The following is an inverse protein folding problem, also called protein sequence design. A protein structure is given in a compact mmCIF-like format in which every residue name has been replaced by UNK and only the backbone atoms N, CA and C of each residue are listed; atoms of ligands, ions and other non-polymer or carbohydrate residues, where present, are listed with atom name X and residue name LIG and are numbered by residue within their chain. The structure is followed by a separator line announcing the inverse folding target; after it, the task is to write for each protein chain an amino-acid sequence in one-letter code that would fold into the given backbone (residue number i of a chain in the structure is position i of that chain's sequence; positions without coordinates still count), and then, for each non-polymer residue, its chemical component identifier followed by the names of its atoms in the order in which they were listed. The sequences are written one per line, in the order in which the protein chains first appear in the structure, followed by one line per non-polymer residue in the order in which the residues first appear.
data_IF_011206554908
#
_entry.id   IF_011206554908
#
_cell.length_a   1.000
_cell.length_b   1.000
_cell.length_c   1.000
_cell.angle_alpha   90.00
_cell.angle_beta   90.00
_cell.angle_gamma   90.00
#
_symmetry.space_group_name_H-M   'P 1'
#
loop_
_entity.id
_entity.type
_entity.pdbx_description
1 polymer ?
#
# COMPACT_ATOMS: atom_id res chain seq x y z
N UNK A 1 4.48 -15.30 9.05
CA UNK A 1 3.70 -14.88 7.74
C UNK A 1 2.16 -14.27 8.46
N UNK A 2 1.76 -12.85 8.00
CA UNK A 2 0.63 -12.26 8.74
C UNK A 2 -0.27 -11.48 8.05
N UNK A 3 -1.38 -11.70 8.81
CA UNK A 3 -2.76 -10.93 8.38
C UNK A 3 -2.79 -9.21 8.89
N UNK A 4 -2.63 -8.52 7.73
CA UNK A 4 -2.91 -6.85 8.66
C UNK A 4 -4.01 -6.38 8.79
N UNK A 5 -4.22 -5.56 9.46
CA UNK A 5 -5.46 -4.67 9.54
C UNK A 5 -5.10 -3.61 10.12
N UNK A 6 -5.55 -1.85 9.64
CA UNK A 6 -5.31 -0.99 9.91
C UNK A 6 -6.39 0.01 10.76
N UNK A 7 -6.16 0.43 11.54
CA UNK A 7 -7.20 1.81 12.58
C UNK A 7 -6.75 2.94 12.51
N UNK A 8 -7.46 3.58 12.11
CA UNK A 8 -6.93 5.19 12.02
C UNK A 8 -7.72 5.55 13.06
N UNK A 9 -7.02 6.61 14.05
CA UNK A 9 -7.75 7.30 15.48
C UNK A 9 -7.10 9.19 15.13
N UNK A 10 -8.77 9.56 14.24
CA UNK A 10 -8.39 10.86 13.83
C UNK A 10 -8.07 12.44 14.65
N UNK A 11 -9.18 11.70 15.89
CA UNK A 11 -8.74 13.23 16.98
C UNK A 11 -8.26 12.27 18.31
N UNK A 12 -6.79 12.14 18.17
CA UNK A 12 -6.41 11.19 19.65
C UNK A 12 -6.47 12.76 20.19
N UNK A 13 -6.35 12.30 21.52
CA UNK A 13 -5.25 13.52 22.61
C UNK A 13 -3.87 13.58 22.52
N UNK A 14 -3.33 14.92 22.86
CA UNK A 14 -1.96 14.94 22.47
C UNK A 14 -1.13 13.66 23.62
N UNK A 15 -1.29 13.15 24.14
CA UNK A 15 -0.81 12.03 24.74
C UNK A 15 -1.57 10.67 24.49
N UNK A 16 -2.30 10.54 23.17
CA UNK A 16 -2.70 9.53 22.78
C UNK A 16 -1.64 8.48 22.56
N UNK A 17 -0.24 8.70 22.07
CA UNK A 17 0.71 7.40 21.94
C UNK A 17 0.93 7.03 23.11
N UNK A 18 0.98 7.58 24.52
CA UNK A 18 1.36 7.14 25.27
C UNK A 18 0.28 6.39 26.11
N UNK A 19 -1.02 6.83 25.92
CA UNK A 19 -2.16 5.86 26.31
C UNK A 19 -2.25 5.03 25.49
N UNK A 20 -1.77 4.62 24.18
CA UNK A 20 -2.24 3.29 23.46
C UNK A 20 -0.64 2.48 24.15
N UNK A 21 0.42 3.01 24.39
CA UNK A 21 1.74 2.49 24.88
C UNK A 21 1.48 1.70 26.03
N UNK A 22 0.82 2.40 27.27
CA UNK A 22 0.67 1.77 28.20
C UNK A 22 -0.64 0.80 28.18
N UNK A 23 -1.49 1.29 27.49
CA UNK A 23 -2.27 0.36 27.58
C UNK A 23 -2.03 -1.14 27.19
N UNK A 24 -1.22 -1.47 25.53
CA UNK A 24 -0.79 -2.27 25.08
C UNK A 24 0.52 -3.12 25.75
N UNK A 25 1.11 -2.18 26.79
CA UNK A 25 1.88 -3.00 27.90
C UNK A 25 1.47 -3.39 29.51
N UNK A 26 0.37 -2.64 29.82
CA UNK A 26 -0.45 -3.24 30.69
C UNK A 26 -0.88 -4.03 30.99
N UNK A 27 -2.12 -4.06 30.03
CA UNK A 27 -3.38 -4.84 30.04
C UNK A 27 -3.19 -5.72 28.58
N UNK A 28 -2.51 -5.47 27.62
CA UNK A 28 -2.30 -6.94 26.66
C UNK A 28 -0.71 -7.32 26.60
N UNK A 29 -0.25 -7.36 28.03
CA UNK A 29 1.00 -7.66 27.91
C UNK A 29 2.37 -7.39 26.89
N UNK A 30 2.17 -6.35 26.00
CA UNK A 30 2.94 -5.88 24.94
C UNK A 30 4.36 -5.92 25.38
N UNK A 31 5.34 -6.27 24.62
CA UNK A 31 6.61 -6.35 24.51
C UNK A 31 7.25 -4.83 23.80
N UNK A 32 7.51 -3.92 23.79
CA UNK A 32 8.28 -3.05 23.05
C UNK A 32 9.69 -3.69 22.14
N UNK A 33 9.12 -3.87 20.77
CA UNK A 33 10.65 -3.81 19.78
C UNK A 33 11.23 -3.19 19.27
N UNK A 34 10.59 -1.98 19.24
CA UNK A 34 11.21 -0.90 18.43
C UNK A 34 10.46 0.35 18.15
N UNK A 35 10.94 1.02 17.18
CA UNK A 35 10.68 2.37 16.39
C UNK A 35 9.72 1.92 15.05
N UNK A 36 8.22 2.71 14.82
CA UNK A 36 7.90 2.58 13.50
C UNK A 36 7.96 3.98 12.96
N UNK A 37 8.72 4.17 11.95
CA UNK A 37 8.83 5.40 11.05
C UNK A 37 8.30 5.24 9.71
N UNK A 38 7.68 5.75 9.10
CA UNK A 38 7.13 5.83 7.73
C UNK A 38 7.35 7.45 7.33
N UNK A 39 7.44 7.48 5.72
CA UNK A 39 7.59 8.96 5.38
C UNK A 39 6.73 9.09 3.61
N UNK A 40 5.97 9.63 3.73
CA UNK A 40 5.08 9.81 2.45
C UNK A 40 5.32 11.00 1.54
N UNK A 41 5.51 10.77 0.65
CA UNK A 41 5.54 11.92 -0.66
C UNK A 41 4.51 12.09 -1.74
N UNK A 42 3.72 12.57 -1.99
CA UNK A 42 2.49 13.07 -3.08
C UNK A 42 3.19 13.99 -4.58
N UNK A 43 3.23 13.55 -5.67
CA UNK A 43 3.53 14.18 -6.64
C UNK A 43 2.23 14.19 -7.80
N UNK A 44 2.57 15.40 -8.54
CA UNK A 44 1.17 15.38 -9.49
C UNK A 44 2.18 15.79 -10.91
N UNK A 45 1.46 15.33 -12.05
CA UNK A 45 1.74 15.34 -13.36
C UNK A 45 1.90 16.58 -13.90
N UNK A 46 3.03 17.44 -14.73
CA UNK A 46 2.75 18.52 -14.62
C UNK A 46 2.57 18.16 -16.64
N UNK A 47 2.42 17.26 -17.21
CA UNK A 47 1.70 17.01 -18.41
C UNK A 47 0.33 17.71 -19.20
N UNK A 48 -0.36 17.91 -18.01
CA UNK A 48 -1.68 18.80 -18.58
C UNK A 48 -1.22 19.88 -18.60
N UNK A 49 0.00 20.64 -18.48
CA UNK A 49 0.21 22.16 -18.35
C UNK A 49 0.70 22.65 -19.97
N UNK A 50 1.16 21.26 -20.71
CA UNK A 50 1.90 21.88 -21.74
C UNK A 50 0.68 22.08 -22.74
N UNK A 51 1.77 23.33 -23.52
CA UNK A 51 0.84 24.15 -24.53
C UNK A 51 0.57 23.53 -25.44
N UNK A 52 -0.40 22.56 -26.40
CA UNK A 52 -0.25 21.74 -27.62
C UNK A 52 -1.00 20.36 -27.19
N UNK A 53 -0.70 19.65 -25.81
CA UNK A 53 -0.80 18.41 -25.76
C UNK A 53 -2.42 18.37 -24.99
N UNK A 54 -3.59 18.04 -25.52
CA UNK A 54 -4.80 18.07 -24.87
C UNK A 54 -4.84 16.89 -23.99
N UNK A 55 -3.89 16.87 -22.70
CA UNK A 55 -4.03 15.65 -21.85
C UNK A 55 -5.16 16.30 -20.53
N UNK A 56 -6.24 16.19 -20.46
CA UNK A 56 -7.49 16.17 -20.07
C UNK A 56 -7.46 15.97 -18.44
N UNK A 57 -6.51 14.91 -18.01
CA UNK A 57 -6.83 14.63 -16.74
C UNK A 57 -5.03 14.38 -16.17
N UNK A 58 -4.96 14.97 -14.79
CA UNK A 58 -3.62 15.33 -14.11
C UNK A 58 -3.22 13.69 -13.23
N UNK A 59 -2.23 13.13 -13.79
CA UNK A 59 -1.57 12.17 -13.06
C UNK A 59 -1.21 12.23 -11.64
N UNK A 60 -1.52 11.54 -10.97
CA UNK A 60 -0.69 11.22 -9.37
C UNK A 60 -0.02 10.48 -8.96
N UNK A 61 0.95 10.68 -8.35
CA UNK A 61 2.05 9.45 -7.56
C UNK A 61 2.02 9.56 -6.33
N UNK A 62 1.90 8.72 -5.43
CA UNK A 62 2.02 8.78 -4.38
C UNK A 62 3.33 7.87 -3.68
N UNK A 63 4.07 7.70 -2.86
CA UNK A 63 5.04 7.37 -2.40
C UNK A 63 5.12 6.83 -0.91
N UNK A 64 5.50 5.67 -0.43
CA UNK A 64 5.20 5.48 0.94
C UNK A 64 6.47 4.74 1.24
N UNK A 65 7.53 5.27 2.07
CA UNK A 65 8.89 4.91 2.38
C UNK A 65 8.72 3.81 3.94
N UNK A 66 9.33 2.92 3.91
CA UNK A 66 8.46 1.72 4.97
C UNK A 66 10.44 1.23 4.69
N UNK A 67 11.27 1.57 5.68
CA UNK A 67 13.02 0.89 5.59
C UNK A 67 12.99 1.31 4.86
N UNK A 68 13.86 -0.32 4.15
CA UNK A 68 14.77 0.35 2.34
C UNK A 68 13.99 -0.48 1.39
N UNK A 69 12.47 -0.28 1.57
CA UNK A 69 11.57 0.16 0.60
C UNK A 69 10.75 1.14 -0.11
N UNK A 70 10.71 1.59 -0.91
CA UNK A 70 9.55 2.65 -1.69
C UNK A 70 8.83 2.00 -2.20
N UNK A 71 7.62 2.06 -1.73
CA UNK A 71 6.45 2.08 -2.49
C UNK A 71 5.46 2.81 -2.62
N UNK A 72 5.48 3.07 -4.71
CA UNK A 72 5.02 3.96 -5.31
C UNK A 72 3.65 3.66 -5.96
N UNK A 73 2.18 4.06 -4.96
CA UNK A 73 1.35 4.09 -5.92
C UNK A 73 1.26 5.38 -7.02
N UNK A 74 1.09 4.91 -7.90
CA UNK A 74 0.42 5.60 -9.52
C UNK A 74 -1.09 5.75 -9.77
N UNK A 75 -1.24 6.65 -10.38
CA UNK A 75 -2.56 7.03 -10.98
C UNK A 75 -2.76 7.87 -12.44
N UNK A 76 -3.05 7.30 -13.24
CA UNK A 76 -3.83 7.70 -14.61
C UNK A 76 -5.10 7.43 -14.68
N UNK A 77 -5.91 8.82 -14.41
CA UNK A 77 -7.22 8.54 -14.61
C UNK A 77 -7.83 8.38 -16.11
N UNK A 78 -6.98 8.80 -17.26
CA UNK A 78 -7.21 8.57 -18.82
C UNK A 78 -6.98 7.26 -19.03
N UNK A 79 -6.65 6.52 -18.32
CA UNK A 79 -6.26 4.84 -18.47
C UNK A 79 -7.63 3.67 -18.08
N UNK A 80 -8.14 2.74 -18.62
CA UNK A 80 -9.03 2.15 -18.00
C UNK A 80 -8.67 1.12 -16.86
N UNK A 81 -9.70 0.90 -15.79
CA UNK A 81 -9.54 -0.18 -14.48
C UNK A 81 -9.77 -1.25 -15.61
N UNK A 82 -9.55 -2.50 -15.02
CA UNK A 82 -9.12 -3.79 -14.96
C UNK A 82 -10.40 -4.29 -15.55
N UNK A 83 -11.48 -3.86 -14.48
CA UNK A 83 -13.12 -4.13 -14.76
C UNK A 83 -13.29 -3.75 -15.86
N UNK A 84 -12.93 -3.10 -16.66
CA UNK A 84 -13.12 -2.37 -17.79
C UNK A 84 -12.96 -2.68 -18.93
N UNK A 85 -11.82 -3.29 -18.84
CA UNK A 85 -11.35 -4.60 -19.60
C UNK A 85 -11.71 -5.74 -19.99
N UNK A 86 -11.83 -6.02 -18.93
CA UNK A 86 -12.56 -7.45 -18.59
C UNK A 86 -14.04 -7.49 -19.25
N UNK A 87 -14.80 -6.61 -18.82
CA UNK A 87 -15.90 -6.14 -19.02
C UNK A 87 -16.32 -5.80 -20.86
N UNK A 88 -15.20 -5.24 -21.94
CA UNK A 88 -14.68 -5.10 -23.08
C UNK A 88 -14.09 -6.63 -23.86
N UNK A 89 -13.60 -6.99 -22.89
CA UNK A 89 -13.31 -8.82 -23.53
C UNK A 89 -14.40 -9.44 -23.80
N UNK A 90 -15.40 -9.26 -22.41
CA UNK A 90 -16.20 -10.40 -22.58
C UNK A 90 -17.41 -9.53 -23.48
N UNK A 91 -17.83 -8.79 -23.58
CA UNK A 91 -18.49 -8.39 -24.81
C UNK A 91 -18.67 -8.33 -26.28
N UNK A 92 -16.93 -9.02 -26.10
CA UNK A 92 -16.54 -8.75 -27.80
C UNK A 92 -17.31 -9.68 -28.59
N UNK A 93 -17.59 -9.80 -30.19
CA UNK A 93 -18.29 -10.42 -30.49
C UNK A 93 -16.91 -12.12 -31.23
N UNK A 94 -17.49 -12.81 -30.84
CA UNK A 94 -16.52 -14.27 -31.54
C UNK A 94 -15.93 -14.03 -32.72
N UNK A 95 -16.09 -13.03 -33.46
CA UNK A 95 -15.71 -13.50 -34.80
C UNK A 95 -14.30 -13.37 -35.57
N UNK A 96 -13.94 -14.20 -35.25
CA UNK A 96 -12.39 -14.86 -35.56
C UNK A 96 -11.50 -13.76 -36.75
N UNK A 97 -11.05 -12.97 -35.87
CA UNK A 97 -9.64 -12.72 -36.13
C UNK A 97 -8.61 -12.32 -35.24
N UNK A 98 -7.39 -12.16 -35.56
CA UNK A 98 -6.59 -12.03 -34.73
C UNK A 98 -6.00 -10.69 -34.39
N UNK A 99 -6.89 -10.33 -33.52
CA UNK A 99 -7.19 -8.46 -33.18
C UNK A 99 -7.08 -8.38 -31.13
N UNK A 100 -6.82 -9.70 -30.66
CA UNK A 100 -6.97 -9.74 -29.50
C UNK A 100 -6.03 -9.20 -29.14
N UNK A 101 -4.76 -9.21 -29.59
CA UNK A 101 -3.55 -8.36 -29.02
C UNK A 101 -3.73 -6.62 -28.71
N UNK A 102 -4.67 -5.99 -29.47
CA UNK A 102 -4.76 -4.54 -29.93
C UNK A 102 -5.60 -3.74 -28.99
N UNK A 103 -5.96 -4.90 -27.85
CA UNK A 103 -7.49 -4.34 -27.36
C UNK A 103 -6.36 -4.12 -25.92
N UNK A 104 -5.71 -4.54 -25.61
CA UNK A 104 -4.63 -4.20 -23.97
C UNK A 104 -4.22 -3.04 -24.26
N UNK A 105 -4.41 -2.04 -23.01
CA UNK A 105 -4.34 -0.81 -22.97
C UNK A 105 -2.69 -0.42 -22.30
N UNK A 106 -2.14 0.09 -23.06
CA UNK A 106 -0.62 0.21 -22.45
C UNK A 106 -0.20 0.34 -20.75
N UNK A 107 -1.12 0.32 -20.43
CA UNK A 107 -1.08 0.10 -18.61
C UNK A 107 -2.92 0.59 -18.39
N UNK A 108 -2.88 0.50 -16.71
CA UNK A 108 -4.56 0.10 -16.03
C UNK A 108 -4.18 1.79 -14.92
N UNK A 109 -5.29 2.11 -14.94
CA UNK A 109 -5.54 3.54 -14.13
C UNK A 109 -4.49 3.11 -13.27
N UNK A 110 -4.79 2.37 -12.30
CA UNK A 110 -3.56 2.22 -11.22
C UNK A 110 -2.16 1.54 -11.40
N UNK A 111 -1.30 1.85 -10.71
CA UNK A 111 -0.17 1.22 -10.83
C UNK A 111 0.99 1.28 -9.30
N UNK A 112 1.22 0.02 -8.90
CA UNK A 112 1.80 -0.29 -7.40
C UNK A 112 3.60 -0.59 -7.56
N UNK A 113 4.16 -0.24 -7.65
CA UNK A 113 5.91 0.04 -8.11
C UNK A 113 6.21 -0.53 -6.48
N UNK A 114 7.04 -1.54 -6.31
CA UNK A 114 8.28 -1.24 -5.30
C UNK A 114 9.82 -0.82 -5.62
N UNK A 115 10.51 -0.02 -5.09
CA UNK A 115 11.79 0.92 -6.02
C UNK A 115 12.60 0.65 -4.22
N UNK A 116 14.08 0.42 -4.71
CA UNK A 116 15.05 0.07 -3.87
C UNK A 116 16.35 0.97 -4.10
N UNK A 117 17.08 1.49 -3.88
CA UNK A 117 16.79 2.05 -2.71
C UNK A 117 16.25 2.98 -2.29
N UNK A 118 15.86 3.71 -0.98
CA UNK A 118 15.54 5.54 -1.06
C UNK A 118 15.47 6.19 -1.40
N UNK A 119 15.06 7.04 -2.12
CA UNK A 119 15.68 8.08 -2.69
C UNK A 119 16.22 7.94 -4.28
N UNK A 120 15.89 6.58 -4.84
CA UNK A 120 16.53 5.81 -6.46
C UNK A 120 14.93 6.26 -6.96
N UNK A 121 14.08 6.87 -7.06
CA UNK A 121 12.73 6.97 -7.42
C UNK A 121 13.30 8.44 -8.23
N UNK A 122 13.44 9.51 -7.07
CA UNK A 122 13.95 10.86 -7.38
C UNK A 122 14.89 11.43 -8.26
N UNK A 123 16.24 10.38 -8.01
CA UNK A 123 17.20 10.51 -8.71
C UNK A 123 16.54 9.76 -10.23
N UNK A 124 16.24 9.11 -10.40
CA UNK A 124 15.59 8.45 -11.72
C UNK A 124 14.30 9.48 -12.39
N UNK A 125 13.52 10.37 -11.63
CA UNK A 125 12.83 11.23 -12.26
C UNK A 125 13.56 12.33 -12.76
N UNK A 126 14.84 12.83 -11.92
CA UNK A 126 15.91 14.12 -12.31
C UNK A 126 16.54 13.92 -13.43
N UNK A 127 17.06 12.57 -13.76
CA UNK A 127 17.70 11.96 -14.20
C UNK A 127 16.94 12.01 -15.71
N UNK A 128 15.76 11.50 -16.12
CA UNK A 128 14.84 11.27 -16.67
C UNK A 128 14.33 12.92 -17.17
N UNK A 129 14.33 13.83 -16.41
CA UNK A 129 13.99 15.48 -16.54
C UNK A 129 12.45 15.39 -16.54
N UNK A 130 11.70 13.96 -15.73
CA UNK A 130 10.56 13.68 -15.87
C UNK A 130 9.58 14.77 -15.29
N UNK A 131 8.55 15.61 -15.60
CA UNK A 131 7.21 15.97 -15.00
C UNK A 131 6.50 15.98 -13.87
N UNK A 132 7.22 15.46 -12.98
CA UNK A 132 6.33 15.58 -11.84
C UNK A 132 7.17 16.61 -10.76
N UNK A 133 6.48 16.63 -9.88
CA UNK A 133 6.03 17.99 -9.09
C UNK A 133 5.95 17.38 -7.45
N UNK A 134 6.80 17.75 -6.40
CA UNK A 134 5.83 17.17 -4.86
C UNK A 134 5.03 18.05 -5.01
N UNK A 135 3.68 17.83 -4.76
CA UNK A 135 2.85 18.42 -3.63
C UNK A 135 3.22 19.17 -2.46
N UNK A 136 3.58 20.70 -2.90
CA UNK A 136 3.38 21.16 -1.45
C UNK A 136 2.35 21.30 -0.74
N UNK A 137 2.03 21.25 0.48
CA UNK A 137 0.83 20.78 1.23
C UNK A 137 1.06 22.77 1.39
N UNK A 138 0.49 23.44 1.14
CA UNK A 138 0.27 25.12 1.22
C UNK A 138 -0.14 25.55 2.59
N UNK A 139 0.47 24.82 3.67
CA UNK A 139 0.63 25.84 4.96
C UNK A 139 0.99 27.24 4.48
N UNK A 140 -0.22 27.97 4.40
CA UNK A 140 -0.12 29.76 4.63
C UNK A 140 1.52 29.77 5.50
N UNK A 141 2.17 31.01 5.17
CA UNK A 141 3.47 31.15 5.76
C UNK A 141 4.30 30.63 6.24
N UNK A 142 5.48 30.16 5.04
CA UNK A 142 6.92 30.77 5.72
C UNK A 142 7.46 30.71 3.95
N UNK A 143 8.67 31.95 3.64
CA UNK A 143 9.60 31.74 3.03
C UNK A 143 10.90 31.58 3.52
N UNK A 144 11.25 30.58 3.01
CA UNK A 144 13.02 30.31 3.30
C UNK A 144 13.12 28.62 2.39
N UNK A 145 14.06 28.90 2.05
CA UNK A 145 15.11 28.12 1.70
C UNK A 145 15.92 26.87 2.43
N UNK A 146 14.96 25.35 2.33
CA UNK A 146 15.48 24.28 2.22
C UNK A 146 15.15 23.46 1.62
N UNK A 147 16.51 22.75 0.51
CA UNK A 147 15.94 21.78 -0.30
C UNK A 147 15.04 20.32 0.08
N UNK A 148 15.51 20.02 1.42
CA UNK A 148 16.28 19.05 1.04
C UNK A 148 15.32 17.97 2.79
N UNK A 149 14.49 18.38 2.82
CA UNK A 149 12.82 17.78 3.27
C UNK A 149 11.60 17.63 2.66
N UNK A 150 11.01 17.17 1.39
CA UNK A 150 10.41 16.68 0.18
C UNK A 150 8.83 16.11 1.54
N UNK A 151 9.14 15.64 2.70
CA UNK A 151 8.37 14.85 3.17
C UNK A 151 6.85 15.83 3.96
N UNK A 152 6.36 15.13 3.21
CA UNK A 152 4.91 16.07 3.02
C UNK A 152 4.10 15.78 4.94
N UNK A 153 4.17 14.14 4.60
CA UNK A 153 4.34 13.26 5.82
C UNK A 153 4.81 12.47 6.45
N UNK A 154 4.99 12.29 7.80
CA UNK A 154 5.62 11.25 8.26
C UNK A 154 4.64 10.61 9.37
N UNK A 155 5.00 9.14 10.03
CA UNK A 155 4.36 8.32 10.38
C UNK A 155 5.36 7.93 11.80
N UNK A 156 5.20 8.24 12.59
CA UNK A 156 6.60 8.05 13.52
C UNK A 156 5.95 7.73 15.14
N UNK A 157 6.08 6.28 15.43
CA UNK A 157 6.01 5.60 16.93
C UNK A 157 6.78 4.54 16.74
N UNK A 158 6.11 3.61 17.72
CA UNK A 158 5.99 2.33 18.08
C UNK A 158 5.69 0.97 17.85
N UNK A 159 6.50 -0.15 18.05
CA UNK A 159 6.64 -1.45 17.60
C UNK A 159 6.34 -2.27 19.03
N UNK A 160 5.32 -3.16 18.80
CA UNK A 160 5.22 -3.88 19.85
C UNK A 160 4.45 -4.95 19.75
N UNK A 161 5.34 -6.93 20.15
CA UNK A 161 4.18 -8.15 20.09
C UNK A 161 3.29 -7.61 21.19
N UNK A 162 2.49 -8.89 21.12
CA UNK A 162 1.83 -9.10 22.07
C UNK A 162 1.60 -11.13 21.91
N UNK A 163 1.90 -11.61 22.81
CA UNK A 163 2.35 -12.79 22.67
C UNK A 163 3.22 -13.36 21.57
N UNK A 164 3.00 -14.34 20.98
CA UNK A 164 3.53 -14.86 19.71
C UNK A 164 3.44 -14.55 18.46
N UNK A 165 1.86 -14.11 19.13
CA UNK A 165 0.83 -14.66 17.13
C UNK A 165 0.54 -12.61 17.13
N UNK A 166 0.96 -11.63 17.72
CA UNK A 166 0.90 -10.24 17.55
C UNK A 166 1.73 -9.19 17.23
N UNK A 167 1.79 -8.76 16.69
CA UNK A 167 2.61 -7.24 15.80
C UNK A 167 1.89 -6.73 15.95
N UNK A 168 1.85 -5.40 16.99
CA UNK A 168 1.19 -4.57 16.60
C UNK A 168 1.99 -2.66 16.89
N UNK A 169 1.88 -2.08 15.70
CA UNK A 169 2.75 -0.75 15.29
C UNK A 169 1.48 0.15 15.38
N UNK A 170 1.84 1.34 16.02
CA UNK A 170 1.33 2.36 16.36
C UNK A 170 1.51 3.73 16.28
N UNK A 171 1.81 4.88 15.80
CA UNK A 171 2.26 6.00 15.29
C UNK A 171 1.45 7.27 15.30
N UNK A 172 2.25 8.12 15.38
CA UNK A 172 1.23 9.71 15.39
C UNK A 172 1.49 9.94 13.78
N UNK A 173 0.60 10.53 12.96
CA UNK A 173 0.75 11.08 11.66
C UNK A 173 0.50 12.71 12.00
N UNK A 174 2.36 13.12 11.34
CA UNK A 174 2.75 13.90 11.50
C UNK A 174 2.80 14.69 10.16
N UNK A 175 2.28 15.74 9.71
CA UNK A 175 2.04 16.93 8.83
C UNK A 175 3.96 17.69 8.49
N UNK A 176 3.94 17.84 7.48
CA UNK A 176 5.61 18.97 7.01
C UNK A 176 5.45 19.72 8.03
N UNK A 177 4.32 20.66 8.64
CA UNK A 177 4.93 21.50 9.75
C UNK A 177 4.83 21.35 11.04
N UNK A 178 4.91 19.90 11.28
CA UNK A 178 5.40 19.49 12.44
C UNK A 178 4.02 18.95 13.38
N UNK A 179 2.34 19.88 12.52
CA UNK A 179 1.47 19.01 13.29
C UNK A 179 1.28 17.53 12.85
N UNK A 180 0.74 17.43 14.00
CA UNK A 180 -0.10 15.79 14.30
C UNK A 180 -1.36 15.81 14.28
N UNK A 181 -2.20 15.29 12.56
CA UNK A 181 -2.91 14.66 12.30
C UNK A 181 -3.53 13.55 12.94
N UNK A 182 -3.73 13.23 13.63
CA UNK A 182 -4.25 12.27 14.11
C UNK A 182 -2.91 10.71 14.23
N UNK A 183 -3.72 9.97 14.18
CA UNK A 183 -2.64 8.30 14.53
C UNK A 183 -3.15 7.39 13.65
N UNK A 184 -2.88 6.38 13.41
CA UNK A 184 -2.56 5.03 13.15
C UNK A 184 -2.50 3.58 13.85
N UNK A 185 -2.99 2.47 13.67
CA UNK A 185 -2.72 1.61 14.29
C UNK A 185 -2.63 0.57 13.51
N UNK A 186 -1.80 -0.24 13.34
CA UNK A 186 -1.69 -1.37 12.24
C UNK A 186 -1.53 -2.74 13.43
N UNK A 187 -2.14 -3.42 13.41
CA UNK A 187 -2.32 -5.00 13.88
C UNK A 187 -1.72 -6.32 12.89
N UNK A 188 -0.67 -6.88 12.76
CA UNK A 188 -0.42 -8.00 12.15
C UNK A 188 -0.37 -9.14 12.86
N UNK A 189 -1.37 -10.48 12.36
CA UNK A 189 -1.46 -11.54 12.95
C UNK A 189 -0.63 -12.74 12.03
N UNK A 190 0.64 -12.95 12.99
CA UNK A 190 1.78 -13.92 12.51
C UNK A 190 1.93 -15.18 11.92
N UNK A 191 0.95 -15.78 12.68
CA UNK A 191 0.94 -17.62 12.11
C UNK A 191 -0.05 -17.87 11.08
N UNK A 192 -0.30 -17.03 10.17
CA UNK A 192 -1.50 -17.31 9.13
C UNK A 192 -0.74 -16.06 8.16
N UNK A 193 -0.41 -16.55 6.89
CA UNK A 193 0.03 -16.14 5.49
C UNK A 193 -1.14 -15.74 4.52
N UNK A 194 -2.23 -15.95 4.71
CA UNK A 194 -3.47 -15.03 4.00
C UNK A 194 -4.45 -15.52 5.12
N UNK A 195 -5.74 -14.65 5.86
CA UNK A 195 -6.67 -14.93 6.23
C UNK A 195 -7.95 -14.81 5.01
N UNK A 196 -8.84 -15.63 4.56
CA UNK A 196 -9.74 -14.96 3.87
C UNK A 196 -10.77 -14.51 4.60
N UNK A 197 -11.16 -13.39 4.39
CA UNK A 197 -12.00 -12.83 5.14
C UNK A 197 -13.28 -13.17 4.72
N UNK A 198 -14.68 -13.89 5.76
CA UNK A 198 -15.54 -14.20 5.40
C UNK A 198 -16.99 -12.69 4.56
N UNK A 199 -15.97 -11.88 5.46
CA UNK A 199 -16.47 -10.62 5.10
C UNK A 199 -16.30 -10.09 3.20
N UNK A 200 -17.61 -9.61 2.73
CA UNK A 200 -17.19 -8.96 1.40
C UNK A 200 -15.94 -7.82 1.45
N UNK A 201 -16.37 -6.80 2.53
CA UNK A 201 -15.68 -6.04 2.83
C UNK A 201 -14.26 -6.29 2.95
N UNK A 202 -13.86 -7.02 3.04
CA UNK A 202 -12.07 -7.71 3.38
C UNK A 202 -11.32 -7.47 5.08
N UNK A 203 -12.86 -7.28 5.69
CA UNK A 203 -12.58 -6.81 7.44
C UNK A 203 -12.35 -8.23 7.89
N UNK A 204 -11.41 -8.25 9.18
CA UNK A 204 -11.51 -9.38 10.07
C UNK A 204 -12.30 -9.34 11.67
N UNK A 205 -12.96 -9.56 11.82
CA UNK A 205 -13.22 -9.35 13.06
C UNK A 205 -12.68 -9.66 14.07
N UNK A 206 -11.41 -10.88 14.34
CA UNK A 206 -10.54 -10.62 15.00
C UNK A 206 -9.22 -9.62 15.07
N UNK A 207 -9.28 -9.31 13.67
CA UNK A 207 -8.20 -7.83 14.30
C UNK A 207 -8.95 -6.65 14.55
N UNK A 208 -10.50 -6.49 13.83
CA UNK A 208 -11.15 -5.39 14.48
C UNK A 208 -11.41 -5.39 15.81
N UNK A 209 -11.88 -6.48 16.50
CA UNK A 209 -11.67 -6.87 17.65
C UNK A 209 -10.45 -6.66 19.13
N UNK A 210 -9.25 -6.61 18.05
CA UNK A 210 -7.64 -6.49 18.39
C UNK A 210 -7.47 -5.17 18.49
N UNK A 211 -7.80 -4.69 17.48
CA UNK A 211 -7.70 -2.81 17.01
C UNK A 211 -8.44 -1.96 18.43
N UNK A 212 -9.95 -2.48 18.78
CA UNK A 212 -10.67 -1.76 19.25
C UNK A 212 -10.26 -2.20 20.74
N UNK A 213 -9.86 -2.90 21.14
CA UNK A 213 -9.57 -3.51 22.90
C UNK A 213 -8.18 -2.70 22.84
N UNK A 214 -7.47 -2.67 21.89
CA UNK A 214 -5.89 -1.89 21.64
C UNK A 214 -5.89 -0.33 22.38
N UNK A 215 -7.68 0.02 21.38
CA UNK A 215 -7.28 1.80 21.70
C UNK A 215 -8.29 1.84 22.95
N UNK A 216 -7.82 2.81 24.10
CA UNK A 216 -8.15 3.22 25.20
C UNK A 216 -9.99 3.59 24.99
N UNK A 217 -10.67 3.52 26.06
CA UNK A 217 -12.00 4.01 25.84
C UNK A 217 -12.11 5.44 26.04
N UNK A 218 -12.06 6.47 25.38
CA UNK A 218 -12.26 7.85 25.30
C UNK A 218 -13.32 8.17 24.83
N UNK A 219 -14.14 9.06 25.20
CA UNK A 219 -15.66 9.41 25.13
C UNK A 219 -14.92 10.08 23.77
N UNK A 220 -16.20 10.07 22.72
CA UNK A 220 -15.62 10.64 21.69
C UNK A 220 -14.73 10.30 20.61
N UNK A 221 -14.27 9.28 20.77
CA UNK A 221 -12.63 8.94 19.96
C UNK A 221 -13.68 8.25 18.49
N UNK A 222 -13.07 9.26 17.55
CA UNK A 222 -13.30 8.75 16.40
C UNK A 222 -12.22 8.24 15.81
N UNK A 223 -12.86 7.03 15.72
CA UNK A 223 -11.63 5.83 14.96
C UNK A 223 -12.76 5.40 13.97
N UNK A 224 -11.75 4.67 12.72
CA UNK A 224 -12.03 4.61 11.62
C UNK A 224 -11.09 3.44 11.11
N UNK A 225 -11.75 2.10 10.78
CA UNK A 225 -11.27 0.87 11.00
C UNK A 225 -11.08 0.85 9.14
N UNK A 226 -10.27 0.75 8.45
CA UNK A 226 -9.40 0.65 7.19
C UNK A 226 -9.22 -0.79 6.87
N UNK A 227 -10.34 -1.23 5.85
CA UNK A 227 -9.95 -2.33 4.77
C UNK A 227 -10.18 -2.21 3.51
N UNK A 228 -9.23 -2.98 2.95
CA UNK A 228 -9.14 -3.30 0.95
C UNK A 228 -9.86 -4.51 0.93
N UNK A 229 -10.80 -5.05 -0.01
CA UNK A 229 -11.01 -6.17 -0.97
C UNK A 229 -10.23 -6.23 -1.27
N UNK A 230 -10.52 -7.58 -1.25
CA UNK A 230 -9.11 -8.26 -2.02
C UNK A 230 -9.19 -7.97 -3.70
N UNK A 231 -10.16 -8.26 -4.14
CA UNK A 231 -10.29 -7.08 -5.77
C UNK A 231 -9.54 -6.00 -5.86
N UNK A 232 -9.48 -5.26 -4.70
CA UNK A 232 -9.08 -3.84 -4.76
C UNK A 232 -7.41 -4.26 -4.75
N UNK A 233 -6.71 -5.13 -4.35
CA UNK A 233 -5.78 -5.49 -4.04
C UNK A 233 -5.24 -6.56 -5.43
N UNK A 234 -6.31 -7.39 -5.77
CA UNK A 234 -5.77 -8.01 -6.91
C UNK A 234 -5.26 -7.01 -8.30
N UNK A 235 -6.78 -6.02 -8.35
CA UNK A 235 -6.32 -4.49 -9.38
C UNK A 235 -4.45 -4.48 -9.25
N UNK A 236 -4.49 -3.71 -8.44
CA UNK A 236 -2.99 -3.04 -7.43
C UNK A 236 -1.83 -4.27 -7.81
N UNK A 237 -2.19 -5.45 -7.71
CA UNK A 237 -0.79 -6.13 -7.73
C UNK A 237 -0.52 -6.88 -9.43
N UNK A 238 -0.93 -6.48 -10.12
CA UNK A 238 -0.95 -6.54 -11.71
C UNK A 238 0.08 -6.21 -12.39
N UNK A 239 1.09 -7.04 -12.30
CA UNK A 239 2.67 -6.52 -13.14
C UNK A 239 2.32 -7.29 -14.78
N UNK A 240 2.36 -6.34 -15.55
CA UNK A 240 2.38 -6.92 -16.97
C UNK A 240 3.41 -7.99 -17.54
N UNK A 241 4.40 -7.37 -17.16
CA UNK A 241 5.68 -8.43 -17.19
C UNK A 241 5.57 -10.24 -16.78
N UNK A 242 4.77 -9.53 -15.42
CA UNK A 242 4.64 -11.07 -15.16
C UNK A 242 3.41 -12.42 -16.36
N UNK A 243 2.59 -11.37 -16.64
CA UNK A 243 1.24 -11.94 -17.38
C UNK A 243 1.90 -12.28 -18.87
N UNK A 244 2.87 -11.52 -19.40
CA UNK A 244 3.41 -11.37 -20.87
C UNK A 244 4.25 -12.65 -20.37
N UNK A 245 4.92 -13.23 -19.20
CA UNK A 245 5.25 -14.26 -19.14
C UNK A 245 4.70 -15.33 -19.50
N UNK A 246 3.57 -15.08 -18.30
CA UNK A 246 2.64 -16.67 -18.65
C UNK A 246 2.06 -16.73 -19.67
N UNK A 247 1.82 -16.10 -20.40
CA UNK A 247 1.01 -15.85 -21.81
C UNK A 247 2.07 -16.56 -22.82
N UNK A 248 3.33 -16.13 -23.14
CA UNK A 248 4.40 -17.02 -23.64
C UNK A 248 5.04 -18.30 -23.16
N UNK A 249 4.71 -18.90 -21.39
CA UNK A 249 4.78 -20.01 -21.47
C UNK A 249 3.66 -21.21 -21.58
N UNK A 250 2.76 -20.00 -21.72
CA UNK A 250 1.39 -21.17 -22.04
C UNK A 250 0.99 -21.07 -23.33
N UNK A 251 1.82 -20.34 -24.72
CA UNK A 251 2.00 -20.62 -25.64
C UNK A 251 3.02 -21.80 -26.19
N UNK A 252 4.38 -21.37 -25.56
CA UNK A 252 5.04 -22.41 -25.62
C UNK A 252 4.83 -23.84 -24.88
N UNK A 253 3.55 -23.87 -24.49
CA UNK A 253 3.17 -25.75 -24.30
C UNK A 253 3.82 -26.20 -22.85
N UNK A 254 4.34 -25.36 -22.39
CA UNK A 254 4.97 -26.10 -21.25
C UNK A 254 3.72 -25.75 -20.17
N UNK A 255 3.41 -27.76 -20.12
CA UNK A 255 2.08 -27.85 -18.63
C UNK A 255 2.38 -27.43 -17.01
N UNK A 256 1.71 -26.09 -16.90
CA UNK A 256 1.88 -25.58 -15.85
C UNK A 256 2.58 -26.20 -14.38
N UNK A 257 2.80 -27.80 -14.44
CA UNK A 257 3.32 -28.33 -13.53
C UNK A 257 4.67 -29.47 -14.01
N UNK A 258 5.49 -28.67 -15.18
CA UNK A 258 6.47 -29.80 -15.89
C UNK A 258 7.80 -29.54 -14.64
N UNK A 259 8.00 -28.47 -14.06
CA UNK A 259 9.18 -27.86 -12.66
C UNK A 259 9.10 -28.76 -11.87
N UNK A 260 7.67 -29.30 -11.46
CA UNK A 260 7.68 -30.45 -9.78
C UNK A 260 7.45 -32.18 -10.15
N UNK A 261 8.11 -32.12 -11.31
CA UNK A 261 8.74 -33.55 -11.56
C UNK A 261 9.82 -34.14 -10.93
N UNK A 262 10.70 -33.53 -10.39
CA UNK A 262 12.18 -33.57 -10.44
C UNK A 262 13.35 -33.04 -8.92
N UNK A 263 11.73 -32.68 -8.25
CA UNK A 263 12.65 -32.36 -6.47
C UNK A 263 12.20 -33.77 -5.56
N UNK A 264 13.06 -34.84 -5.75
CA UNK A 264 13.11 -35.58 -4.71
C UNK A 264 14.36 -35.36 -3.73
N UNK A 265 13.67 -34.09 -2.94
CA UNK A 265 15.08 -33.70 -1.86
C UNK A 265 15.26 -33.17 -0.80
N UNK A 266 13.51 -32.17 -0.47
CA UNK A 266 13.42 -31.26 0.60
C UNK A 266 11.75 -31.53 0.84
N UNK A 267 11.96 -32.84 1.69
CA UNK A 267 10.98 -33.42 2.38
C UNK A 267 10.65 -32.75 3.65
N UNK A 268 9.95 -31.36 3.95
CA UNK A 268 10.17 -30.50 5.21
C UNK A 268 10.15 -29.41 4.96
N UNK A 269 9.84 -28.35 4.53
CA UNK A 269 10.07 -27.24 4.06
C UNK A 269 8.49 -27.04 3.66
N UNK A 270 7.96 -26.33 4.14
CA UNK A 270 6.13 -25.57 3.56
C UNK A 270 6.87 -24.23 1.94
N UNK A 271 6.98 -25.11 1.11
CA UNK A 271 7.75 -23.94 -0.23
C UNK A 271 6.67 -22.45 0.29
N UNK A 272 7.31 -21.72 -0.14
CA UNK A 272 6.30 -20.51 -0.40
C UNK A 272 5.69 -20.28 -1.60
N UNK A 273 4.21 -20.60 -1.18
CA UNK A 273 3.23 -20.44 -2.41
C UNK A 273 2.98 -18.94 -2.63
N UNK A 274 3.08 -19.11 -4.15
CA UNK A 274 2.56 -17.47 -5.00
C UNK A 274 1.41 -16.84 -4.11
N UNK A 275 1.72 -15.64 -3.32
CA UNK A 275 -0.23 -15.25 -2.48
C UNK A 275 0.35 -15.29 -1.26
N UNK A 276 1.78 -16.01 -0.46
CA UNK A 276 1.95 -15.91 0.96
C UNK A 276 2.65 -14.60 1.37
N UNK A 277 1.83 -13.79 2.31
CA UNK A 277 2.30 -12.56 2.65
C UNK A 277 3.94 -12.60 3.67
N UNK A 278 4.38 -12.89 2.69
CA UNK A 278 6.11 -12.83 3.60
C UNK A 278 7.09 -11.61 3.09
N UNK A 279 7.37 -10.78 3.53
CA UNK A 279 8.73 -9.78 3.38
C UNK A 279 7.87 -8.46 2.94
N UNK A 280 8.95 -8.37 1.30
CA UNK A 280 8.80 -7.58 0.67
C UNK A 280 7.06 -7.14 0.53
N UNK A 281 6.14 -8.39 -0.21
CA UNK A 281 4.62 -8.44 -0.31
C UNK A 281 3.72 -7.79 1.26
N UNK A 282 4.29 -8.08 2.33
CA UNK A 282 3.59 -7.74 3.53
C UNK A 282 3.67 -6.26 4.04
N UNK A 283 5.08 -5.70 3.28
CA UNK A 283 4.77 -4.64 3.61
C UNK A 283 4.74 -3.47 2.57
N UNK A 284 4.66 -4.36 1.18
CA UNK A 284 3.70 -3.64 0.13
C UNK A 284 2.18 -3.40 0.46
N UNK A 285 1.46 -4.54 1.01
CA UNK A 285 0.12 -4.35 1.37
C UNK A 285 -0.07 -3.76 2.40
N UNK A 286 0.83 -3.37 3.57
CA UNK A 286 0.47 -2.51 4.59
C UNK A 286 0.62 -1.04 4.04
N UNK A 287 1.68 -0.82 3.02
CA UNK A 287 1.79 0.52 2.44
C UNK A 287 0.78 0.94 1.46
N UNK A 288 0.10 0.14 1.09
CA UNK A 288 -1.47 0.32 0.26
C UNK A 288 -2.50 0.78 1.07
N UNK A 289 -2.53 0.32 2.25
CA UNK A 289 -3.38 0.09 3.14
C UNK A 289 -3.48 1.65 3.73
N UNK A 290 -2.17 1.98 4.08
CA UNK A 290 -1.77 3.49 4.74
C UNK A 290 -1.89 4.34 3.82
N UNK A 291 -1.77 4.50 2.48
CA UNK A 291 -1.20 5.50 1.53
C UNK A 291 -3.21 5.45 0.99
N UNK A 292 -4.16 4.35 0.84
CA UNK A 292 -5.45 4.03 0.76
C UNK A 292 -6.17 5.36 2.28
N UNK A 293 -5.70 5.07 3.24
CA UNK A 293 -6.68 5.17 4.61
C UNK A 293 -6.59 7.32 4.51
N UNK A 294 -4.70 7.68 4.47
CA UNK A 294 -4.46 9.04 4.44
C UNK A 294 -5.39 9.84 3.06
N UNK A 295 -5.29 8.67 1.84
CA UNK A 295 -6.12 9.90 0.83
C UNK A 295 -7.42 10.14 1.00
N UNK A 296 -8.14 9.12 1.51
CA UNK A 296 -9.97 8.90 1.78
C UNK A 296 -10.02 9.97 3.02
N UNK A 297 -9.12 10.70 3.37
CA UNK A 297 -9.12 11.19 4.35
C UNK A 297 -8.76 12.99 3.72
N UNK A 298 -8.26 12.84 2.56
CA UNK A 298 -7.98 13.94 1.59
C UNK A 298 -6.84 14.75 2.56
N UNK A 299 -5.30 14.08 2.99
CA UNK A 299 -4.22 14.54 3.47
C UNK A 299 -3.28 14.01 2.76
N UNK A 300 -3.64 13.11 1.61
CA UNK A 300 -2.34 13.09 0.71
C UNK A 300 -2.81 14.04 -1.25
#
# INVERSE_FOLDING_TARGET
MGFTGLARWINPPTAGLELITENIIRNHHGQSRGRWSLSVRSYRSTLASMPGLPVHAERSMCTLTMNENVFVLLEDPASPTRADVLTLVQNAPVHGGPSSALMRPPHYRTTFLTVRPPGALEQLLSQLKARWIPVRQSSSSSSQRSQVSAQQLAVEGHVFSIGNDWLVRVGNVILAGGAVKGMLLEAEYLPLPVLHSQAADGTSELLSNLLLSVLPNIRDAKTVAVAVSDSQWEEVLWDREDEERQSRERERGIPENADDIFVTGDEGLPGQLRGDWVGVDRDRRSAFLIIGALRSEGIL
#
